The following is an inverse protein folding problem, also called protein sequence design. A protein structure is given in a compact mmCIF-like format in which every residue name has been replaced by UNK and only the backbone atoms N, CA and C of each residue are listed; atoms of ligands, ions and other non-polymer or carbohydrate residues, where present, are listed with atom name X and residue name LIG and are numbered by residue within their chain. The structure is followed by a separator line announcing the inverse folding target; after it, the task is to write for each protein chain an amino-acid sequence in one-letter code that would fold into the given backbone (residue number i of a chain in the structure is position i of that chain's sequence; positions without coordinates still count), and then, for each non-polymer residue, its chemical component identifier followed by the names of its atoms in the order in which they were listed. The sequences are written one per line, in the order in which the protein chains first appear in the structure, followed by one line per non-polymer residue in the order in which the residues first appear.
data_IF_369903545604
#
_entry.id   IF_369903545604
#
_cell.length_a   1.000
_cell.length_b   1.000
_cell.length_c   1.000
_cell.angle_alpha   90.00
_cell.angle_beta   90.00
_cell.angle_gamma   90.00
#
_symmetry.space_group_name_H-M   'P 1'
#
loop_
_entity.id
_entity.type
_entity.pdbx_description
1 polymer ?
#
# COMPACT_ATOMS: atom_id res chain seq x y z
N UNK A 1 0.97 -10.75 0.54
CA UNK A 1 -0.07 -10.88 1.48
C UNK A 1 -0.80 -11.59 1.15
N UNK A 2 -2.06 -11.28 0.07
CA UNK A 2 -3.18 -11.64 -0.42
C UNK A 2 -3.39 -12.84 -0.69
N UNK A 3 -2.44 -13.22 -1.81
CA UNK A 3 -2.11 -14.77 -2.03
C UNK A 3 -1.75 -15.71 -1.31
N UNK A 4 -1.09 -15.14 -0.03
CA UNK A 4 -0.63 -16.11 1.04
C UNK A 4 -2.00 -16.46 2.19
N UNK A 5 -2.67 -15.68 2.34
CA UNK A 5 -4.48 -15.72 3.25
C UNK A 5 -4.85 -16.68 2.25
N UNK A 6 -4.77 -16.63 0.88
CA UNK A 6 -5.52 -17.35 0.21
C UNK A 6 -5.23 -18.82 -0.23
N UNK A 7 -4.14 -19.46 0.38
CA UNK A 7 -3.63 -20.46 0.60
C UNK A 7 -3.53 -21.00 1.94
N UNK A 8 -4.03 -20.45 3.09
CA UNK A 8 -4.24 -20.71 4.26
C UNK A 8 -2.22 -19.94 4.82
N UNK A 9 -1.59 -19.72 4.60
CA UNK A 9 -0.62 -19.23 5.14
C UNK A 9 -0.92 -17.83 5.60
N UNK A 10 -0.25 -17.92 7.32
CA UNK A 10 -0.72 -17.03 7.98
C UNK A 10 0.22 -16.39 8.16
N UNK A 11 -0.05 -14.83 7.68
CA UNK A 11 0.29 -13.22 7.41
C UNK A 11 1.03 -12.40 8.83
N UNK A 12 1.77 -12.45 9.39
CA UNK A 12 1.84 -11.21 10.42
C UNK A 12 2.88 -9.75 9.62
N UNK A 13 1.90 -9.08 9.83
CA UNK A 13 1.82 -7.61 9.18
C UNK A 13 3.31 -6.56 10.50
N UNK A 14 4.34 -6.17 9.92
CA UNK A 14 4.97 -5.55 11.02
C UNK A 14 5.21 -4.47 10.06
N UNK A 15 4.97 -2.94 10.48
CA UNK A 15 4.42 -1.69 10.02
C UNK A 15 2.98 -0.96 10.54
N UNK A 16 3.47 -0.18 9.07
CA UNK A 16 1.75 1.18 8.68
C UNK A 16 0.82 -0.19 8.12
N UNK A 17 -0.04 0.49 7.59
CA UNK A 17 -1.52 -0.11 7.16
C UNK A 17 -0.54 0.14 5.53
N UNK A 18 -0.60 -0.99 4.39
CA UNK A 18 -0.37 -0.79 3.22
C UNK A 18 -1.05 -0.13 2.28
N UNK A 19 -0.68 0.25 0.92
CA UNK A 19 -1.42 1.03 -0.26
C UNK A 19 -1.83 -0.27 -0.97
N UNK A 20 -3.11 0.07 -1.10
CA UNK A 20 -4.09 -1.09 -1.44
C UNK A 20 -3.92 -1.19 -3.04
N UNK A 21 -3.75 -1.98 -3.72
CA UNK A 21 -4.04 -2.10 -5.49
C UNK A 21 -4.08 -3.60 -6.47
N UNK A 22 -5.78 -3.73 -5.60
CA UNK A 22 -6.15 -4.47 -6.56
C UNK A 22 -6.55 -4.97 -7.91
N UNK A 23 -6.61 -3.81 -8.57
CA UNK A 23 -6.61 -3.23 -9.98
C UNK A 23 -5.16 -3.58 -10.75
N UNK A 24 -5.31 -3.98 -12.21
CA UNK A 24 -4.58 -3.52 -13.03
C UNK A 24 -4.56 -3.52 -14.30
N UNK A 25 -4.22 -3.45 -15.14
CA UNK A 25 -4.18 -3.44 -16.13
C UNK A 25 -3.02 -4.04 -17.25
N UNK A 26 -3.36 -3.65 -18.69
CA UNK A 26 -2.23 -4.05 -19.89
C UNK A 26 -2.52 -2.89 -20.57
N UNK A 27 -1.11 -2.74 -20.92
CA UNK A 27 -0.69 -1.57 -22.01
C UNK A 27 -1.20 -1.89 -22.98
N UNK A 28 -1.88 -1.01 -23.77
CA UNK A 28 -2.44 -1.10 -25.31
C UNK A 28 -2.12 0.03 -25.83
N UNK A 29 -1.37 -0.15 -26.81
CA UNK A 29 -0.55 0.12 -28.17
C UNK A 29 -1.84 1.18 -29.36
N UNK A 30 -2.13 2.61 -29.28
CA UNK A 30 -2.58 2.98 -30.60
C UNK A 30 -2.40 3.93 -30.94
N UNK A 31 -2.21 3.79 -32.23
CA UNK A 31 -2.01 5.27 -33.43
C UNK A 31 -0.33 6.28 -32.46
N UNK A 32 0.34 5.10 -31.92
CA UNK A 32 1.76 5.94 -30.55
C UNK A 32 1.20 6.35 -29.63
N UNK A 33 0.02 6.26 -29.07
CA UNK A 33 -0.62 6.64 -27.72
C UNK A 33 -0.71 4.74 -27.27
N UNK A 34 0.01 5.23 -25.81
CA UNK A 34 -0.39 4.19 -25.22
C UNK A 34 -1.35 4.31 -23.91
N UNK A 35 -2.19 3.64 -24.03
CA UNK A 35 -3.58 3.32 -22.94
C UNK A 35 -2.74 2.49 -21.70
N UNK A 36 -3.69 2.96 -20.58
CA UNK A 36 -3.37 2.22 -19.11
C UNK A 36 -4.63 2.03 -18.87
N UNK A 37 -5.64 1.62 -19.32
CA UNK A 37 -6.83 1.80 -18.83
C UNK A 37 -6.88 0.17 -17.42
N UNK A 38 -7.60 0.56 -16.33
CA UNK A 38 -7.81 -1.02 -15.83
C UNK A 38 -8.51 -1.91 -16.53
N UNK A 39 -8.15 -2.66 -16.49
CA UNK A 39 -8.88 -3.55 -16.99
C UNK A 39 -9.43 -5.25 -16.40
N UNK A 40 -8.82 -5.57 -15.05
CA UNK A 40 -8.85 -6.80 -14.20
C UNK A 40 -8.31 -6.45 -12.68
N UNK A 41 -9.31 -7.17 -12.12
CA UNK A 41 -8.70 -7.18 -10.28
C UNK A 41 -8.18 -8.58 -9.84
N UNK A 42 -7.73 -8.30 -9.13
CA UNK A 42 -6.35 -9.35 -8.72
C UNK A 42 -7.98 -10.37 -7.33
N UNK A 43 -8.16 -11.61 -7.46
CA UNK A 43 -8.41 -12.13 -6.32
C UNK A 43 -7.39 -13.50 -6.17
N UNK A 44 -7.44 -13.85 -4.95
CA UNK A 44 -6.81 -14.92 -4.00
C UNK A 44 -7.91 -15.78 -4.15
N UNK A 45 -7.17 -17.34 -3.69
CA UNK A 45 -7.99 -18.32 -4.13
C UNK A 45 -9.33 -18.58 -3.03
N UNK A 46 -9.61 -17.59 -2.52
CA UNK A 46 -10.73 -17.70 -1.69
C UNK A 46 -11.42 -16.79 -2.40
N UNK A 47 -11.40 -15.90 -3.49
CA UNK A 47 -12.20 -15.08 -3.71
C UNK A 47 -12.06 -13.74 -3.18
N UNK A 48 -11.00 -13.44 -2.34
CA UNK A 48 -11.20 -12.17 -1.80
C UNK A 48 -9.98 -11.06 -2.77
N UNK A 49 -10.54 -10.13 -2.78
CA UNK A 49 -9.65 -9.33 -4.40
C UNK A 49 -10.20 -7.50 -3.35
N UNK A 50 -11.14 -7.32 -2.37
CA UNK A 50 -11.48 -6.21 -1.99
C UNK A 50 -10.06 -5.37 -1.13
N UNK A 51 -9.16 -5.18 -1.51
CA UNK A 51 -8.15 -4.32 -0.28
C UNK A 51 -7.69 -3.30 -0.95
N UNK A 52 -8.38 -2.17 -1.54
CA UNK A 52 -8.55 -1.03 -2.70
C UNK A 52 -7.88 -0.38 -1.58
N UNK A 53 -8.25 -0.20 0.14
CA UNK A 53 -7.50 1.09 0.80
C UNK A 53 -6.29 0.16 1.90
N UNK A 54 -5.64 -0.94 1.26
CA UNK A 54 -4.52 -1.80 1.96
C UNK A 54 -5.08 -2.99 2.91
N UNK A 55 -4.25 -3.23 3.99
CA UNK A 55 -4.17 -4.06 4.98
C UNK A 55 -3.51 -3.45 6.04
N UNK A 56 -4.17 -3.28 7.02
CA UNK A 56 -4.14 -2.83 8.54
C UNK A 56 -3.27 -3.59 9.83
N UNK A 57 -2.67 -3.93 10.34
CA UNK A 57 -2.17 -4.37 12.02
C UNK A 57 -3.27 -4.39 12.55
N UNK A 58 -3.48 -5.61 13.14
CA UNK A 58 -4.76 -5.20 14.38
C UNK A 58 -4.78 -4.43 15.11
N UNK A 59 -3.02 -3.62 15.40
CA UNK A 59 -3.18 -3.12 16.70
C UNK A 59 -3.02 -1.29 16.54
N UNK A 60 -3.61 -1.10 14.89
CA UNK A 60 -3.16 0.45 14.94
C UNK A 60 -4.55 1.04 15.01
N UNK A 61 -3.38 2.25 15.73
CA UNK A 61 -4.86 3.28 16.46
C UNK A 61 -5.81 4.16 15.33
N UNK A 62 -5.71 3.70 13.70
CA UNK A 62 -6.55 4.31 12.64
C UNK A 62 -6.44 3.25 11.71
N UNK A 63 -7.80 2.40 11.66
CA UNK A 63 -8.23 1.18 11.03
C UNK A 63 -8.83 1.67 9.63
N UNK A 64 -7.67 1.68 8.59
CA UNK A 64 -8.12 1.99 7.09
C UNK A 64 -8.21 0.39 6.50
N UNK A 65 -8.56 -0.13 5.29
CA UNK A 65 -8.87 -1.04 4.60
C UNK A 65 -8.91 -2.64 5.49
N UNK A 66 -8.40 -3.64 5.38
CA UNK A 66 -8.27 -4.73 6.10
C UNK A 66 -7.74 -4.99 7.09
N UNK A 67 -8.29 -5.83 8.67
CA UNK A 67 -7.34 -6.08 9.01
C UNK A 67 -6.71 -7.26 8.92
N UNK A 68 -5.35 -7.58 9.74
CA UNK A 68 -4.77 -8.49 9.76
C UNK A 68 -3.57 -8.42 10.21
N UNK A 69 -3.38 -10.01 11.27
CA UNK A 69 -3.13 -9.83 12.36
C UNK A 69 -1.60 -8.94 12.17
N UNK A 70 -0.79 -8.76 13.33
CA UNK A 70 0.15 -7.78 12.96
C UNK A 70 0.15 -6.22 14.40
N UNK A 71 1.70 -6.00 13.99
CA UNK A 71 1.75 -4.74 15.03
C UNK A 71 2.40 -3.71 13.78
N UNK A 72 1.36 -2.81 14.87
CA UNK A 72 1.57 -1.07 14.24
C UNK A 72 2.69 -0.77 14.17
N UNK A 73 4.14 -0.47 13.68
CA UNK A 73 5.73 0.52 13.99
C UNK A 73 5.76 1.22 12.87
N UNK A 74 5.87 2.34 13.14
CA UNK A 74 6.95 3.36 12.52
C UNK A 74 7.61 3.20 12.11
N UNK A 75 7.98 3.53 10.65
CA UNK A 75 9.67 3.82 9.85
C UNK A 75 10.40 4.70 10.68
N UNK A 76 11.19 3.37 10.44
CA UNK A 76 13.06 3.89 11.43
C UNK A 76 13.58 4.46 10.31
N UNK A 77 14.37 5.78 10.36
CA UNK A 77 15.10 6.33 9.41
C UNK A 77 16.50 6.26 10.03
N UNK A 78 16.85 5.73 11.27
CA UNK A 78 18.41 6.46 11.87
C UNK A 78 19.06 5.03 11.66
N UNK A 79 18.24 3.91 11.40
CA UNK A 79 19.05 2.89 11.36
C UNK A 79 19.14 1.93 10.00
N UNK A 80 19.85 1.55 9.65
CA UNK A 80 20.10 0.62 8.15
C UNK A 80 19.31 -0.40 8.23
N UNK A 81 18.95 -0.83 6.99
CA UNK A 81 18.06 -1.77 6.88
C UNK A 81 18.67 -2.95 7.14
N UNK A 82 17.90 -3.90 8.09
CA UNK A 82 18.65 -5.40 8.41
C UNK A 82 19.33 -4.97 10.02
N UNK A 83 19.63 -3.71 10.23
CA UNK A 83 20.19 -3.65 11.68
C UNK A 83 19.10 -4.09 12.72
N UNK A 84 19.34 -5.47 13.67
CA UNK A 84 18.34 -5.54 14.67
C UNK A 84 17.86 -4.58 15.30
N UNK A 85 18.69 -3.24 15.34
CA UNK A 85 17.86 -2.33 16.06
C UNK A 85 16.95 -1.50 15.53
N UNK A 86 16.64 -1.75 14.39
CA UNK A 86 15.92 -1.02 13.08
C UNK A 86 14.37 -1.33 13.72
N UNK A 87 13.26 -0.54 14.63
CA UNK A 87 12.09 -0.69 14.96
C UNK A 87 11.31 -1.60 13.81
N UNK A 88 11.13 -1.95 12.89
CA UNK A 88 10.52 -2.90 13.05
C UNK A 88 10.36 -4.41 12.44
N UNK A 89 12.36 -4.40 12.41
CA UNK A 89 12.88 -5.56 12.53
C UNK A 89 13.01 -6.28 14.05
N UNK A 90 12.90 -4.82 14.72
CA UNK A 90 12.71 -5.18 16.23
C UNK A 90 11.77 -5.68 16.91
N UNK A 91 10.78 -5.49 16.13
CA UNK A 91 9.59 -5.79 16.50
C UNK A 91 9.09 -6.99 16.02
N UNK A 92 9.48 -7.76 14.93
CA UNK A 92 9.57 -8.33 13.73
C UNK A 92 9.97 -9.94 14.89
N UNK A 93 11.49 -9.72 15.29
CA UNK A 93 11.81 -10.22 15.72
C UNK A 93 11.70 -10.58 17.57
N UNK A 94 10.88 -9.96 18.33
CA UNK A 94 10.73 -9.85 19.24
C UNK A 94 9.03 -10.71 19.04
N UNK A 95 8.00 -10.57 18.13
CA UNK A 95 6.84 -11.32 17.94
C UNK A 95 7.18 -12.24 17.63
N UNK A 96 8.06 -12.55 17.03
CA UNK A 96 8.66 -14.23 17.04
C UNK A 96 8.66 -14.91 18.43
N UNK A 97 8.97 -14.36 19.13
CA UNK A 97 9.52 -14.85 20.15
C UNK A 97 8.37 -14.71 21.20
N UNK A 98 7.59 -13.72 21.09
CA UNK A 98 6.79 -13.78 21.44
C UNK A 98 5.61 -12.91 21.57
N UNK A 99 4.27 -13.08 20.63
CA UNK A 99 3.78 -12.88 19.60
C UNK A 99 2.69 -11.67 20.53
N UNK A 100 3.41 -10.74 21.00
CA UNK A 100 2.82 -9.65 21.46
C UNK A 100 3.57 -8.70 20.68
N UNK A 101 2.25 -7.72 20.21
CA UNK A 101 2.61 -6.37 19.86
C UNK A 101 2.94 -4.82 21.04
N UNK A 102 4.15 -4.34 20.32
CA UNK A 102 4.67 -3.19 21.12
C UNK A 102 3.00 -2.01 21.20
N UNK A 103 3.11 -0.98 22.23
CA UNK A 103 2.57 0.14 21.97
C UNK A 103 2.35 0.50 20.22
N UNK A 104 1.59 0.41 19.59
CA UNK A 104 1.24 1.43 17.93
C UNK A 104 1.96 2.63 18.42
N UNK A 105 2.91 2.51 17.17
CA UNK A 105 4.05 3.80 16.93
C UNK A 105 3.57 4.30 15.42
N UNK A 106 3.30 2.93 14.63
CA UNK A 106 2.78 3.27 12.93
C UNK A 106 2.00 4.06 12.71
N UNK A 107 1.75 5.36 12.79
CA UNK A 107 1.34 5.75 11.93
C UNK A 107 -0.05 5.17 11.07
N UNK A 108 -1.30 5.45 10.64
CA UNK A 108 -1.73 4.98 9.72
C UNK A 108 -1.51 5.78 8.63
N UNK A 109 -0.90 5.87 7.43
CA UNK A 109 -0.25 6.51 6.84
C UNK A 109 -1.86 7.43 6.54
N UNK A 110 -1.75 8.71 6.39
CA UNK A 110 -2.92 9.30 5.92
C UNK A 110 -3.63 8.70 5.01
N UNK A 111 -4.99 7.81 5.41
CA UNK A 111 -4.94 6.69 4.03
C UNK A 111 -4.78 7.59 2.81
N UNK A 112 -4.19 7.03 1.99
CA UNK A 112 -4.20 7.38 0.53
C UNK A 112 -5.37 8.24 0.15
N UNK A 113 -6.06 9.48 1.08
CA UNK A 113 -7.48 10.04 0.81
C UNK A 113 -7.80 10.01 -0.63
N UNK A 114 -8.83 9.30 -1.02
CA UNK A 114 -9.13 9.56 -2.64
C UNK A 114 -9.28 11.02 -2.96
N UNK A 115 -9.31 11.94 -1.40
CA UNK A 115 -9.49 13.31 -1.60
C UNK A 115 -7.61 13.64 -1.38
N UNK A 116 -6.24 13.32 -0.94
CA UNK A 116 -5.69 13.62 -1.42
C UNK A 116 -5.31 14.22 -2.41
N UNK A 117 -5.69 13.26 -3.44
CA UNK A 117 -5.13 13.68 -5.08
C UNK A 117 -5.86 14.93 -5.13
N UNK A 118 -7.01 15.25 -4.25
CA UNK A 118 -7.83 15.80 -5.13
C UNK A 118 -8.04 17.49 -4.03
N UNK A 119 -6.77 17.53 -3.23
CA UNK A 119 -7.11 19.24 -2.07
C UNK A 119 -6.49 19.56 -2.61
N UNK A 120 -5.38 19.73 -3.43
CA UNK A 120 -4.48 21.07 -4.43
C UNK A 120 -4.96 20.73 -5.65
N UNK A 121 -5.61 20.05 -6.48
CA UNK A 121 -6.33 20.32 -7.56
C UNK A 121 -7.35 21.08 -7.77
N UNK A 122 -7.04 22.32 -7.31
CA UNK A 122 -8.32 23.40 -6.89
C UNK A 122 -9.27 23.23 -8.18
N UNK A 123 -10.44 23.00 -7.92
CA UNK A 123 -11.05 22.83 -9.40
C UNK A 123 -11.64 23.79 -10.12
N UNK A 124 -10.90 25.13 -10.10
CA UNK A 124 -10.84 26.44 -10.73
C UNK A 124 -10.86 25.80 -12.02
N UNK A 125 -10.09 25.12 -12.73
CA UNK A 125 -9.62 24.85 -13.97
C UNK A 125 -9.57 23.41 -15.04
N UNK A 126 -9.14 22.15 -14.03
CA UNK A 126 -9.30 21.31 -14.51
C UNK A 126 -7.78 21.12 -15.32
N UNK A 127 -6.98 21.84 -15.20
CA UNK A 127 -5.80 22.39 -15.93
C UNK A 127 -4.76 22.26 -14.88
N UNK A 128 -4.07 21.25 -14.69
CA UNK A 128 -2.33 21.25 -13.68
C UNK A 128 -1.30 21.18 -15.20
N UNK A 129 -1.05 22.16 -15.61
CA UNK A 129 -0.14 21.92 -16.13
C UNK A 129 1.21 20.76 -16.18
N UNK A 130 0.89 19.75 -16.75
CA UNK A 130 1.93 18.49 -16.51
C UNK A 130 3.50 18.80 -17.29
N UNK A 131 4.32 18.93 -16.39
CA UNK A 131 5.53 18.97 -17.48
C UNK A 131 5.65 18.21 -18.42
N UNK A 132 6.41 17.95 -19.62
CA UNK A 132 6.51 17.11 -20.44
C UNK A 132 6.44 15.71 -20.32
N UNK A 133 7.47 15.77 -18.92
CA UNK A 133 8.35 14.99 -18.63
C UNK A 133 6.91 13.81 -17.53
N UNK A 134 5.89 14.39 -17.25
CA UNK A 134 5.03 13.73 -16.23
C UNK A 134 3.82 13.11 -17.28
N UNK A 135 3.98 13.55 -18.62
CA UNK A 135 2.85 13.00 -19.27
C UNK A 135 2.70 11.80 -19.18
N UNK A 136 1.69 11.34 -18.36
CA UNK A 136 1.26 9.85 -18.74
C UNK A 136 1.26 9.28 -20.08
N UNK A 137 2.21 9.27 -20.70
CA UNK A 137 2.17 9.00 -22.34
C UNK A 137 3.26 9.12 -22.59
N UNK A 138 3.65 7.47 -23.17
CA UNK A 138 5.05 6.90 -23.71
C UNK A 138 4.69 7.84 -25.28
N UNK A 139 5.83 8.59 -25.09
CA UNK A 139 6.35 8.86 -26.29
C UNK A 139 7.36 8.40 -27.57
N UNK A 140 6.91 7.63 -28.21
CA UNK A 140 8.06 6.45 -29.03
C UNK A 140 8.24 7.61 -30.53
N UNK A 141 9.77 8.22 -30.26
CA UNK A 141 10.45 8.44 -31.50
C UNK A 141 10.60 7.49 -32.56
#
# INVERSE_FOLDING_TARGET
MNSLEGVDVEVIQIGSTTCGKPYGFFATDNCGTTYFTIQFKGENNKGFGDYTDGFSPTNSTGIVGTLVPGCSVADDFTHALGDPAESRLAAALAYRENPVCPLPTGLAPPGVSKTSAGSDLSAVDGYAPKSAWHQNRIIRR
#
